data_IF_884774245488
#
_entry.id   IF_884774245488
#
_cell.length_a   1.000
_cell.length_b   1.000
_cell.length_c   1.000
_cell.angle_alpha   90.00
_cell.angle_beta   90.00
_cell.angle_gamma   90.00
#
_symmetry.space_group_name_H-M   'P 1'
#
loop_
_entity.id
_entity.type
_entity.pdbx_description
1 polymer ?
#
# COMPACT_ATOMS: atom_id res chain seq x y z
N UNK A 1 10.23 -41.14 3.00
CA UNK A 1 10.47 -39.88 3.41
C UNK A 1 9.19 -40.23 4.41
N UNK A 2 9.58 -39.45 5.62
CA UNK A 2 8.22 -40.07 6.25
C UNK A 2 7.51 -38.71 6.01
N UNK A 3 6.17 -39.14 5.86
CA UNK A 3 4.94 -38.33 5.56
C UNK A 3 4.86 -37.61 7.23
N UNK A 4 5.35 -36.09 6.71
CA UNK A 4 5.17 -35.92 8.26
C UNK A 4 3.46 -35.20 8.21
N UNK A 5 2.70 -35.85 9.67
CA UNK A 5 1.50 -35.61 10.14
C UNK A 5 1.09 -34.53 10.20
N UNK A 6 0.48 -33.91 9.24
CA UNK A 6 0.26 -32.20 9.04
C UNK A 6 -1.25 -32.13 9.93
N UNK A 7 -1.86 -33.32 10.13
CA UNK A 7 -3.35 -33.43 11.13
C UNK A 7 -3.44 -32.72 12.08
N UNK A 8 -2.64 -32.33 13.17
CA UNK A 8 -2.28 -31.46 14.05
C UNK A 8 -1.91 -30.10 13.93
N UNK A 9 -1.97 -29.53 12.89
CA UNK A 9 -1.60 -28.34 12.28
C UNK A 9 -2.47 -28.16 11.48
N UNK A 10 -3.26 -28.81 11.05
CA UNK A 10 -4.77 -27.95 10.05
C UNK A 10 -5.06 -26.54 10.40
N UNK A 11 -5.76 -25.98 11.53
CA UNK A 11 -6.34 -25.12 12.07
C UNK A 11 -5.06 -23.88 11.99
N UNK A 12 -3.70 -24.28 12.47
CA UNK A 12 -2.85 -23.07 11.61
C UNK A 12 -2.71 -22.58 10.37
N UNK A 13 -2.64 -23.63 9.82
CA UNK A 13 -2.80 -23.92 7.94
C UNK A 13 -4.09 -22.52 7.41
N UNK A 14 -5.33 -23.29 7.99
CA UNK A 14 -6.80 -22.63 7.35
C UNK A 14 -6.32 -21.05 7.98
N UNK A 15 -5.69 -20.56 9.37
CA UNK A 15 -5.53 -19.20 10.01
C UNK A 15 -4.43 -18.38 9.04
N UNK A 16 -3.41 -19.40 8.35
CA UNK A 16 -2.69 -18.59 7.79
C UNK A 16 -3.42 -18.30 6.09
N UNK A 17 -3.80 -19.33 5.58
CA UNK A 17 -4.74 -18.54 4.42
C UNK A 17 -5.80 -17.55 4.58
N UNK A 18 -6.37 -17.37 5.49
CA UNK A 18 -7.61 -16.06 6.09
C UNK A 18 -6.59 -14.96 6.18
N UNK A 19 -5.82 -14.93 6.69
CA UNK A 19 -4.65 -13.73 7.06
C UNK A 19 -4.16 -13.53 5.71
N UNK A 20 -3.85 -14.17 4.84
CA UNK A 20 -2.78 -14.07 3.76
C UNK A 20 -3.95 -13.32 2.61
N UNK A 21 -4.84 -14.24 2.73
CA UNK A 21 -6.04 -13.15 1.96
C UNK A 21 -6.39 -12.00 2.12
N UNK A 22 -6.40 -11.84 3.43
CA UNK A 22 -7.08 -10.26 3.84
C UNK A 22 -6.02 -9.65 3.32
N UNK A 23 -4.50 -9.96 3.61
CA UNK A 23 -3.09 -9.04 3.70
C UNK A 23 -3.20 -8.67 2.06
N UNK A 24 -3.70 -9.71 1.21
CA UNK A 24 -3.71 -9.80 -0.27
C UNK A 24 -4.47 -8.57 -0.72
N UNK A 25 -5.84 -8.81 0.02
CA UNK A 25 -7.00 -8.00 -0.36
C UNK A 25 -6.67 -6.22 -0.01
N UNK A 26 -5.57 -6.26 1.30
CA UNK A 26 -5.61 -5.17 1.80
C UNK A 26 -3.98 -4.09 0.51
N UNK A 27 -3.47 -5.33 0.27
CA UNK A 27 -2.36 -4.51 -0.58
C UNK A 27 -3.08 -4.23 -1.69
N UNK A 28 -3.72 -4.99 -2.46
CA UNK A 28 -4.40 -4.53 -3.26
C UNK A 28 -5.07 -3.14 -3.16
N UNK A 29 -5.76 -3.09 -2.05
CA UNK A 29 -6.38 -1.34 -2.03
C UNK A 29 -5.37 -0.93 -1.76
N UNK A 30 -4.35 -0.83 -1.00
CA UNK A 30 -3.01 0.06 -1.17
C UNK A 30 -2.84 0.69 -2.33
N UNK A 31 -2.77 -0.21 -3.11
CA UNK A 31 -2.12 -0.33 -4.57
C UNK A 31 -2.88 1.17 -5.38
N UNK A 32 -4.02 0.60 -5.11
CA UNK A 32 -5.63 1.14 -6.03
C UNK A 32 -4.98 2.97 -5.10
N UNK A 33 -5.23 2.78 -3.93
CA UNK A 33 -5.18 4.49 -3.43
C UNK A 33 -3.88 5.00 -2.95
N UNK A 34 -2.55 4.30 -3.78
CA UNK A 34 -1.74 4.76 -3.95
C UNK A 34 -1.55 5.88 -5.44
N UNK A 35 -2.21 4.84 -5.92
CA UNK A 35 -2.41 5.75 -7.85
C UNK A 35 -2.88 6.52 -7.48
N UNK A 36 -5.06 6.50 -7.19
CA UNK A 36 -5.51 7.69 -6.87
C UNK A 36 -4.45 8.92 -6.11
N UNK A 37 -3.84 8.82 -5.54
CA UNK A 37 -3.09 9.73 -4.61
C UNK A 37 -1.86 10.53 -5.37
N UNK A 38 -1.39 9.56 -6.29
CA UNK A 38 -0.57 10.04 -7.17
C UNK A 38 -1.12 11.08 -8.71
N UNK A 39 -2.43 10.27 -8.82
CA UNK A 39 -2.96 11.29 -10.28
C UNK A 39 -3.28 12.67 -9.36
N UNK A 40 -4.05 12.75 -8.36
CA UNK A 40 -4.38 13.66 -7.61
C UNK A 40 -3.15 15.24 -7.61
N UNK A 41 -2.26 13.69 -6.85
CA UNK A 41 -1.09 15.25 -6.46
C UNK A 41 -0.59 15.83 -7.84
N UNK A 42 -0.45 14.79 -9.33
CA UNK A 42 -0.07 15.30 -10.21
C UNK A 42 -1.15 16.13 -10.78
N UNK A 43 -2.69 16.28 -10.73
CA UNK A 43 -3.62 16.99 -10.78
C UNK A 43 -3.38 18.30 -10.21
N UNK A 44 -3.01 18.64 -9.11
CA UNK A 44 -2.34 19.86 -8.72
C UNK A 44 -0.84 20.42 -9.06
N UNK A 45 -0.24 19.82 -9.05
CA UNK A 45 0.87 20.08 -10.13
C UNK A 45 0.82 20.85 -11.37
N UNK A 46 -0.59 20.01 -12.46
CA UNK A 46 -0.66 20.75 -13.18
C UNK A 46 -1.88 22.51 -13.32
N UNK A 47 -1.79 22.18 -12.05
CA UNK A 47 -2.32 23.41 -11.49
C UNK A 47 -1.30 24.65 -11.25
N UNK A 48 -0.38 24.24 -11.29
CA UNK A 48 0.80 25.37 -11.28
C UNK A 48 1.17 24.99 -9.68
N UNK A 49 0.52 24.07 -8.95
CA UNK A 49 0.83 24.13 -7.17
C UNK A 49 2.30 23.82 -7.15
N UNK A 50 3.23 24.09 -6.83
CA UNK A 50 4.32 23.52 -6.50
C UNK A 50 4.91 22.07 -5.24
N UNK A 51 5.25 21.44 -5.25
CA UNK A 51 5.70 20.51 -4.59
C UNK A 51 5.87 20.43 -3.20
N UNK A 52 6.34 22.17 -2.98
CA UNK A 52 6.97 22.76 -1.50
C UNK A 52 5.27 23.09 -0.77
N UNK A 53 4.59 23.46 -1.88
CA UNK A 53 3.08 24.07 -1.35
C UNK A 53 2.54 22.27 -0.77
N UNK A 54 1.98 21.57 -1.54
CA UNK A 54 1.66 20.43 -1.26
C UNK A 54 1.89 19.72 -0.18
N UNK A 55 3.14 19.75 0.12
CA UNK A 55 3.63 19.31 1.32
C UNK A 55 3.42 19.83 2.52
N UNK A 56 3.19 20.82 2.80
CA UNK A 56 3.27 22.32 3.78
C UNK A 56 1.91 21.71 3.79
N UNK A 57 0.73 21.32 2.84
CA UNK A 57 -0.50 21.40 2.94
C UNK A 57 -1.12 20.21 3.55
N UNK A 58 -0.43 18.89 3.19
CA UNK A 58 -0.59 17.86 3.68
C UNK A 58 0.25 17.21 4.41
N UNK A 59 0.86 18.00 5.39
CA UNK A 59 1.97 17.99 6.53
C UNK A 59 3.49 16.88 6.77
N UNK A 60 3.57 16.70 5.37
CA UNK A 60 4.80 16.00 5.04
C UNK A 60 6.04 16.61 4.66
N UNK A 61 6.73 15.77 4.73
CA UNK A 61 7.91 16.62 3.61
C UNK A 61 8.42 16.49 2.30
N UNK A 62 9.21 17.46 1.79
CA UNK A 62 8.85 17.50 0.41
C UNK A 62 9.45 16.21 -0.36
N UNK A 63 10.58 15.61 0.45
CA UNK A 63 10.64 14.49 0.57
C UNK A 63 9.88 13.17 0.12
N UNK A 64 9.02 12.98 0.97
CA UNK A 64 8.03 12.39 1.20
C UNK A 64 6.93 12.53 -0.14
N UNK A 65 6.71 13.52 -0.52
CA UNK A 65 5.87 14.00 -1.90
C UNK A 65 6.98 13.24 -3.03
N UNK A 66 8.36 13.45 -3.33
CA UNK A 66 8.78 12.86 -4.16
C UNK A 66 8.62 11.15 -4.20
N UNK A 67 8.91 10.69 -2.99
CA UNK A 67 8.40 9.46 -2.72
C UNK A 67 6.76 8.86 -3.33
N UNK A 68 6.25 9.71 -3.16
CA UNK A 68 4.59 9.32 -3.56
C UNK A 68 4.43 9.53 -5.11
N UNK A 69 5.31 10.25 -5.48
CA UNK A 69 4.84 10.29 -6.82
C UNK A 69 6.08 9.45 -7.63
N UNK A 70 7.15 8.46 -7.21
CA UNK A 70 7.95 7.86 -7.69
C UNK A 70 7.71 6.33 -7.61
N UNK A 71 6.31 5.99 -6.63
CA UNK A 71 5.81 4.79 -6.38
C UNK A 71 5.17 4.77 -7.95
#
# INVERSE_FOLDING_TARGET
MADKDLSGHEGTFERIKEVRAQALHHARLAQELAAERRELMQGLLDQGLSRADIARELGVTRQAIQKMLAC
#
